data_IF_208607260107
#
_entry.id   IF_208607260107
#
_cell.length_a   1.000
_cell.length_b   1.000
_cell.length_c   1.000
_cell.angle_alpha   90.00
_cell.angle_beta   90.00
_cell.angle_gamma   90.00
#
_symmetry.space_group_name_H-M   'P 1'
#
loop_
_entity.id
_entity.type
_entity.pdbx_description
1 polymer ?
#
# COMPACT_ATOMS: atom_id res chain seq x y z
N UNK A 1 -33.89 -24.89 24.25
CA UNK A 1 -32.95 -25.53 23.00
C UNK A 1 -32.73 -23.91 22.27
N UNK A 2 -31.23 -23.82 22.16
CA UNK A 2 -31.01 -22.32 22.74
C UNK A 2 -31.29 -21.09 21.05
N UNK A 3 -31.77 -20.20 21.07
CA UNK A 3 -32.30 -19.47 19.99
C UNK A 3 -31.62 -18.23 19.83
N UNK A 4 -30.07 -18.30 20.48
CA UNK A 4 -29.09 -17.56 20.35
C UNK A 4 -28.10 -18.00 19.27
N UNK A 5 -28.49 -17.82 17.71
CA UNK A 5 -28.04 -18.34 16.87
C UNK A 5 -26.86 -16.24 16.40
N UNK A 6 -25.81 -16.62 16.40
CA UNK A 6 -24.87 -15.38 16.75
C UNK A 6 -24.95 -14.44 15.59
N UNK A 7 -25.61 -15.18 14.50
CA UNK A 7 -25.28 -14.67 12.99
C UNK A 7 -26.81 -14.64 12.64
N UNK A 8 -27.80 -14.41 13.15
CA UNK A 8 -29.25 -14.05 13.17
C UNK A 8 -28.85 -12.25 12.29
N UNK A 9 -28.11 -11.63 12.64
CA UNK A 9 -28.48 -10.57 11.90
C UNK A 9 -27.54 -10.51 10.62
N UNK A 10 -26.65 -11.22 10.38
CA UNK A 10 -26.09 -11.20 9.09
C UNK A 10 -26.77 -10.90 7.89
N UNK A 11 -26.29 -10.23 6.54
CA UNK A 11 -27.34 -9.99 5.60
C UNK A 11 -27.30 -11.47 5.19
N UNK A 12 -28.26 -12.42 4.50
CA UNK A 12 -28.48 -13.64 4.39
C UNK A 12 -27.71 -13.80 2.73
N UNK A 13 -28.09 -12.37 1.76
CA UNK A 13 -27.83 -12.27 0.70
C UNK A 13 -26.95 -12.16 0.15
N UNK A 14 -26.21 -12.81 -1.06
CA UNK A 14 -24.76 -13.01 -1.69
C UNK A 14 -24.57 -11.68 -2.36
N UNK A 15 -23.39 -11.07 -1.54
CA UNK A 15 -22.70 -10.12 -1.71
C UNK A 15 -22.02 -9.66 -3.17
N UNK A 16 -23.20 -8.71 -3.75
CA UNK A 16 -23.08 -8.09 -5.55
C UNK A 16 -22.09 -6.93 -4.91
N UNK A 17 -21.08 -6.92 -5.86
CA UNK A 17 -19.94 -6.22 -6.41
C UNK A 17 -20.29 -4.97 -7.49
N UNK A 18 -20.19 -4.12 -7.52
CA UNK A 18 -20.58 -3.02 -8.75
C UNK A 18 -19.94 -3.45 -10.00
N UNK A 19 -18.89 -4.27 -9.92
CA UNK A 19 -17.91 -4.94 -11.12
C UNK A 19 -18.60 -6.55 -11.36
N UNK A 20 -19.30 -7.50 -10.56
CA UNK A 20 -20.24 -8.26 -10.68
C UNK A 20 -21.32 -8.47 -11.76
N UNK A 21 -21.47 -7.27 -12.12
CA UNK A 21 -22.87 -7.04 -12.88
C UNK A 21 -21.99 -7.36 -14.82
N UNK A 22 -22.13 -8.78 -15.03
CA UNK A 22 -21.69 -8.95 -16.12
C UNK A 22 -21.53 -7.85 -17.05
N UNK A 23 -20.11 -8.16 -17.97
CA UNK A 23 -18.88 -7.39 -18.81
C UNK A 23 -19.59 -7.56 -20.03
N UNK A 24 -20.85 -5.92 -19.82
CA UNK A 24 -21.07 -5.82 -21.58
C UNK A 24 -20.20 -4.08 -21.61
N UNK A 25 -19.49 -3.99 -22.99
CA UNK A 25 -18.65 -3.77 -23.27
C UNK A 25 -18.76 -2.05 -22.58
N UNK A 26 -17.56 -1.52 -21.86
CA UNK A 26 -18.11 -0.03 -20.99
C UNK A 26 -16.36 0.95 -21.39
N UNK A 27 -16.86 1.52 -22.63
CA UNK A 27 -16.03 2.51 -23.35
C UNK A 27 -16.32 3.62 -22.81
N UNK A 28 -17.45 3.66 -21.99
CA UNK A 28 -18.51 4.67 -21.19
C UNK A 28 -17.74 5.29 -20.22
N UNK A 29 -17.39 3.69 -19.23
CA UNK A 29 -16.53 4.15 -17.96
C UNK A 29 -16.07 5.13 -17.26
N UNK A 30 -14.59 4.99 -18.66
CA UNK A 30 -12.92 5.67 -18.35
C UNK A 30 -13.37 6.95 -17.77
N UNK A 31 -14.32 7.51 -18.93
CA UNK A 31 -14.30 9.05 -19.09
C UNK A 31 -14.99 9.53 -17.72
N UNK A 32 -15.85 8.77 -16.70
CA UNK A 32 -16.55 9.18 -15.66
C UNK A 32 -15.60 9.47 -14.79
N UNK A 33 -14.75 8.16 -14.35
CA UNK A 33 -13.39 8.05 -13.55
C UNK A 33 -12.42 8.86 -13.55
N UNK A 34 -11.88 9.38 -14.76
CA UNK A 34 -10.73 10.59 -15.58
C UNK A 34 -11.43 12.04 -14.93
N UNK A 35 -12.96 12.55 -15.19
CA UNK A 35 -13.71 13.17 -14.47
C UNK A 35 -13.81 13.62 -13.13
N UNK A 36 -13.72 12.22 -12.33
CA UNK A 36 -13.94 12.45 -11.18
C UNK A 36 -12.45 12.65 -10.09
N UNK A 37 -11.31 11.80 -10.60
CA UNK A 37 -10.28 11.97 -10.48
C UNK A 37 -9.62 13.21 -10.56
N UNK A 38 -10.22 14.44 -11.82
CA UNK A 38 -9.85 15.17 -12.00
C UNK A 38 -10.06 16.05 -11.19
N UNK A 39 -11.83 16.01 -10.79
CA UNK A 39 -12.03 16.82 -9.58
C UNK A 39 -11.52 17.01 -8.77
N UNK A 40 -11.23 15.71 -7.56
CA UNK A 40 -10.83 15.18 -6.64
C UNK A 40 -9.10 16.11 -6.51
N UNK A 41 -8.49 16.77 -7.60
CA UNK A 41 -7.55 16.99 -7.70
C UNK A 41 -7.20 18.23 -7.72
N UNK A 42 -8.74 18.85 -8.41
CA UNK A 42 -8.96 20.55 -8.18
C UNK A 42 -9.20 21.14 -6.75
N UNK A 43 -9.94 19.88 -6.27
CA UNK A 43 -10.85 20.46 -4.84
C UNK A 43 -9.10 20.57 -4.02
N UNK A 44 -8.53 19.83 -3.82
CA UNK A 44 -7.14 19.96 -3.05
C UNK A 44 -6.62 20.68 -3.48
N UNK A 45 -6.76 21.44 -4.33
CA UNK A 45 -5.63 22.61 -4.76
C UNK A 45 -6.25 24.05 -3.95
N UNK A 46 -7.55 24.04 -3.72
CA UNK A 46 -8.41 25.25 -2.68
C UNK A 46 -8.18 25.58 -1.62
N UNK A 47 -7.59 24.92 -1.26
CA UNK A 47 -6.70 25.22 0.62
C UNK A 47 -5.99 26.52 0.83
N UNK A 48 -5.76 27.53 0.99
CA UNK A 48 -5.14 28.45 0.97
C UNK A 48 -4.30 27.62 2.25
N UNK A 49 -3.18 27.44 1.14
CA UNK A 49 -1.87 27.13 1.68
C UNK A 49 -0.98 28.09 3.05
N UNK A 50 -1.13 28.30 3.58
CA UNK A 50 -0.85 29.12 4.18
C UNK A 50 0.79 29.22 4.22
N UNK A 51 1.30 30.23 3.63
CA UNK A 51 2.35 30.30 3.08
C UNK A 51 3.35 30.46 4.17
N UNK A 52 3.85 29.68 4.69
CA UNK A 52 4.78 29.10 5.48
C UNK A 52 6.01 29.18 4.78
N UNK A 53 6.82 29.82 4.75
CA UNK A 53 7.86 30.66 4.07
C UNK A 53 9.21 29.19 4.72
N UNK A 54 9.19 28.17 4.14
CA UNK A 54 9.49 27.03 4.27
C UNK A 54 11.28 27.52 4.41
N UNK A 55 11.95 27.07 5.57
CA UNK A 55 13.17 27.09 6.04
C UNK A 55 14.15 26.62 4.60
N UNK A 56 15.21 27.66 4.46
CA UNK A 56 15.91 26.87 3.61
C UNK A 56 16.70 25.74 3.62
N UNK A 57 16.66 24.88 4.88
CA UNK A 57 17.01 23.83 5.21
C UNK A 57 15.98 23.13 4.67
N UNK A 58 14.66 23.06 5.00
CA UNK A 58 13.65 22.35 4.24
C UNK A 58 13.34 22.29 2.92
N UNK A 59 13.67 23.40 2.53
CA UNK A 59 13.28 23.66 0.77
C UNK A 59 14.49 22.34 0.20
N UNK A 60 15.67 22.66 0.79
CA UNK A 60 16.54 21.66 0.24
C UNK A 60 16.50 20.34 0.20
N UNK A 61 15.84 19.78 1.57
CA UNK A 61 15.06 18.55 1.62
C UNK A 61 14.25 17.99 0.66
N UNK A 62 13.51 18.78 0.95
CA UNK A 62 12.28 18.45 -0.23
C UNK A 62 12.44 18.10 -1.69
N UNK A 63 13.47 19.09 -1.92
CA UNK A 63 14.50 19.13 -3.37
C UNK A 63 14.75 17.33 -3.38
N UNK A 64 15.68 17.04 -2.32
CA UNK A 64 16.31 15.57 -2.45
C UNK A 64 15.49 14.47 -2.05
N UNK A 65 14.12 15.14 -1.58
CA UNK A 65 13.27 13.60 -1.05
C UNK A 65 12.62 13.45 -2.69
N UNK A 66 12.13 14.94 -3.57
CA UNK A 66 11.67 14.48 -4.90
C UNK A 66 12.91 13.89 -6.11
N UNK A 67 14.00 14.29 -5.85
CA UNK A 67 14.96 13.06 -6.34
C UNK A 67 14.74 11.58 -6.05
N UNK A 68 14.77 11.84 -4.97
CA UNK A 68 14.67 10.48 -4.27
C UNK A 68 13.69 9.23 -4.86
N UNK A 69 12.45 10.41 -4.55
CA UNK A 69 10.89 9.23 -5.14
C UNK A 69 11.04 9.24 -6.17
N UNK A 70 11.57 9.80 -7.08
CA UNK A 70 11.39 8.92 -8.69
C UNK A 70 12.28 8.15 -8.64
N UNK A 71 13.41 7.51 -7.91
CA UNK A 71 14.10 6.34 -7.84
C UNK A 71 13.23 5.32 -6.78
N UNK A 72 12.64 5.46 -5.64
CA UNK A 72 11.75 4.78 -5.15
C UNK A 72 10.82 4.22 -5.78
N UNK A 73 9.98 4.69 -6.68
CA UNK A 73 8.54 4.76 -7.39
C UNK A 73 8.74 3.76 -8.31
N UNK A 74 10.13 4.25 -9.47
CA UNK A 74 10.65 2.89 -9.98
C UNK A 74 11.18 1.80 -9.36
N UNK A 75 11.36 1.65 -8.33
CA UNK A 75 12.39 0.64 -7.45
C UNK A 75 10.86 -0.43 -7.17
N UNK A 76 9.67 0.36 -6.71
CA UNK A 76 8.39 -0.31 -5.65
C UNK A 76 7.55 -0.63 -7.26
N UNK A 77 8.14 0.10 -8.03
CA UNK A 77 7.05 -0.44 -9.73
C UNK A 77 8.01 -1.60 -10.35
N UNK A 78 9.01 -1.73 -10.34
CA UNK A 78 10.07 -2.81 -10.94
C UNK A 78 9.56 -3.83 -10.24
N UNK A 79 9.63 -4.27 -8.91
CA UNK A 79 9.00 -5.28 -8.18
C UNK A 79 7.60 -6.08 -7.54
N UNK A 80 7.28 -6.53 -8.06
CA UNK A 80 6.20 -6.96 -7.64
C UNK A 80 5.89 -7.66 -6.23
N UNK A 81 4.89 -7.92 -5.63
CA UNK A 81 4.57 -8.46 -4.47
C UNK A 81 5.17 -9.93 -4.11
N UNK A 82 4.55 -10.19 -5.13
CA UNK A 82 5.21 -12.08 -5.03
C UNK A 82 7.29 -12.22 -4.95
N UNK A 83 8.03 -11.17 -5.48
CA UNK A 83 9.52 -11.31 -6.14
C UNK A 83 9.83 -10.79 -4.18
N UNK A 84 8.65 -9.64 -3.66
CA UNK A 84 9.48 -9.25 -2.52
C UNK A 84 9.32 -10.12 -1.26
N UNK A 85 8.48 -10.92 -1.94
CA UNK A 85 7.86 -12.08 -0.74
C UNK A 85 9.14 -13.27 -0.70
N UNK A 86 9.74 -13.24 -1.86
CA UNK A 86 10.25 -14.32 -2.25
C UNK A 86 11.69 -13.92 -2.22
N UNK A 87 12.42 -12.40 -2.09
CA UNK A 87 13.41 -11.67 -1.85
C UNK A 87 13.15 -12.10 -0.02
N UNK A 88 12.41 -11.90 0.95
CA UNK A 88 12.18 -11.67 2.00
C UNK A 88 12.27 -13.17 2.72
N UNK A 89 11.73 -13.97 1.88
CA UNK A 89 11.84 -15.59 2.18
C UNK A 89 13.22 -16.06 2.27
N UNK A 90 14.09 -15.53 1.08
CA UNK A 90 15.38 -15.63 1.03
C UNK A 90 16.37 -15.38 1.75
N UNK A 91 16.00 -14.00 2.12
CA UNK A 91 16.76 -13.10 3.41
C UNK A 91 16.61 -14.12 4.87
N UNK A 92 15.55 -14.68 5.06
CA UNK A 92 14.90 -15.15 6.63
C UNK A 92 15.63 -16.42 6.48
N UNK A 93 15.77 -17.16 5.16
CA UNK A 93 16.24 -18.42 5.03
C UNK A 93 18.08 -18.39 5.23
N UNK A 94 18.58 -17.53 4.75
CA UNK A 94 20.28 -17.14 5.03
C UNK A 94 20.56 -16.50 6.46
N UNK A 95 19.64 -15.87 7.07
CA UNK A 95 19.65 -15.44 8.50
C UNK A 95 19.80 -16.72 9.63
N UNK A 96 20.77 -16.49 10.75
CA UNK A 96 21.67 -17.35 11.27
C UNK A 96 20.43 -17.57 12.54
N UNK A 97 19.98 -18.70 12.93
CA UNK A 97 19.27 -18.72 13.76
C UNK A 97 19.45 -18.42 15.12
N UNK A 98 20.78 -17.91 15.94
CA UNK A 98 21.97 -17.97 16.60
C UNK A 98 22.67 -17.01 16.74
N UNK A 99 22.35 -15.30 16.89
CA UNK A 99 23.66 -14.78 17.05
C UNK A 99 24.71 -14.45 17.62
N UNK A 100 24.77 -15.34 18.62
CA UNK A 100 25.56 -15.57 19.85
C UNK A 100 26.38 -17.40 19.86
N UNK A 101 27.40 -16.75 19.89
CA UNK A 101 28.90 -17.82 20.00
C UNK A 101 28.54 -18.93 20.49
N UNK A 102 28.29 -20.16 20.27
CA UNK A 102 27.67 -20.82 21.52
C UNK A 102 29.31 -21.19 22.73
N UNK A 103 28.79 -21.41 24.20
CA UNK A 103 29.70 -21.02 25.40
C UNK A 103 30.28 -22.72 24.78
N UNK A 104 31.78 -22.88 24.71
CA UNK A 104 32.61 -24.06 25.04
C UNK A 104 32.60 -24.27 26.22
N UNK A 105 31.66 -24.69 26.93
CA UNK A 105 31.93 -26.17 28.58
C UNK A 105 32.31 -27.47 28.07
N UNK A 106 33.47 -27.95 28.00
CA UNK A 106 33.77 -29.25 27.49
C UNK A 106 32.67 -30.09 28.09
N UNK A 107 31.94 -30.67 27.72
CA UNK A 107 31.08 -31.53 27.96
C UNK A 107 30.40 -31.94 27.14
N UNK A 108 30.19 -33.36 26.32
CA UNK A 108 28.62 -34.33 26.25
C UNK A 108 28.23 -34.94 26.68
#
# INVERSE_FOLDING_TARGET
MSDDDPYAVAAKSKLTLKSDSGVKKKKKKSKKLLEQVTKTIEEEKQEPKKVQTKTKAELAFLQQQEKMQTKRILEKACMTHKERVEKFNQHLDGLTEHFDIPKVSWTK
#
